data_IF_382090101434
#
_entry.id   IF_382090101434
#
_cell.length_a   1.000
_cell.length_b   1.000
_cell.length_c   1.000
_cell.angle_alpha   90.00
_cell.angle_beta   90.00
_cell.angle_gamma   90.00
#
_symmetry.space_group_name_H-M   'P 1'
#
loop_
_entity.id
_entity.type
_entity.pdbx_description
1 polymer ?
#
# COMPACT_ATOMS: atom_id res chain seq x y z
N UNK A 1 -28.08 -35.51 -0.26
CA UNK A 1 -28.21 -34.45 -1.15
C UNK A 1 -28.20 -33.04 -0.19
N UNK A 2 -27.19 -32.16 0.45
CA UNK A 2 -26.91 -31.11 0.14
C UNK A 2 -25.96 -30.64 -0.71
N UNK A 3 -26.26 -29.44 -1.56
CA UNK A 3 -25.69 -28.71 -2.89
C UNK A 3 -26.38 -27.93 -3.47
N UNK A 4 -27.00 -26.76 -3.05
CA UNK A 4 -27.59 -25.79 -4.29
C UNK A 4 -28.18 -24.75 -4.03
N UNK A 5 -27.82 -24.46 -2.86
CA UNK A 5 -27.96 -22.47 -2.42
C UNK A 5 -26.70 -21.68 -2.19
N UNK A 6 -25.76 -21.86 -2.61
CA UNK A 6 -24.56 -20.91 -2.38
C UNK A 6 -24.53 -20.25 -4.34
N UNK A 7 -25.11 -20.29 -5.65
CA UNK A 7 -25.13 -19.72 -6.82
C UNK A 7 -25.93 -18.58 -6.95
N UNK A 8 -26.77 -17.90 -6.01
CA UNK A 8 -27.72 -16.82 -6.18
C UNK A 8 -27.37 -15.53 -5.70
N UNK A 9 -25.32 -15.76 -4.69
CA UNK A 9 -25.55 -14.62 -4.28
C UNK A 9 -24.52 -14.34 -5.43
N UNK A 10 -23.96 -14.55 -6.21
CA UNK A 10 -22.63 -13.89 -7.42
C UNK A 10 -23.53 -12.80 -8.45
N UNK A 11 -24.89 -13.09 -8.80
CA UNK A 11 -25.97 -11.99 -9.81
C UNK A 11 -26.48 -11.02 -9.22
N UNK A 12 -26.59 -10.95 -7.84
CA UNK A 12 -27.25 -9.67 -6.93
C UNK A 12 -26.26 -8.46 -6.58
N UNK A 13 -24.80 -8.65 -6.89
CA UNK A 13 -23.89 -7.80 -6.18
C UNK A 13 -23.39 -7.13 -7.68
N UNK A 14 -23.70 -7.61 -8.51
CA UNK A 14 -23.16 -6.97 -10.14
C UNK A 14 -24.11 -6.02 -10.73
N UNK A 15 -25.62 -6.25 -10.47
CA UNK A 15 -26.27 -5.46 -10.66
C UNK A 15 -26.51 -4.42 -10.92
N UNK A 16 -26.29 -3.86 -9.40
CA UNK A 16 -26.65 -2.31 -9.12
C UNK A 16 -25.08 -1.35 -9.25
N UNK A 17 -24.48 -1.66 -9.95
CA UNK A 17 -23.72 -0.58 -11.17
C UNK A 17 -24.14 0.27 -12.24
N UNK A 18 -24.69 1.43 -11.30
CA UNK A 18 -25.70 2.39 -12.31
C UNK A 18 -24.53 2.58 -13.50
N UNK A 19 -24.89 1.82 -14.96
CA UNK A 19 -24.61 2.53 -16.66
C UNK A 19 -25.06 3.75 -16.40
N UNK A 20 -24.07 4.78 -16.36
CA UNK A 20 -24.46 6.29 -16.25
C UNK A 20 -24.97 6.82 -18.25
N UNK A 21 -25.18 5.79 -18.72
CA UNK A 21 -25.84 5.73 -19.92
C UNK A 21 -26.69 4.67 -20.42
N UNK A 22 -28.03 4.95 -21.24
CA UNK A 22 -28.73 4.60 -21.67
C UNK A 22 -28.40 3.78 -22.67
N UNK A 23 -28.77 2.49 -22.66
CA UNK A 23 -28.99 1.17 -23.42
C UNK A 23 -29.45 2.03 -24.58
N UNK A 24 -28.20 2.66 -25.87
CA UNK A 24 -28.46 2.70 -27.15
C UNK A 24 -28.59 1.33 -27.50
N UNK A 25 -29.88 0.76 -27.46
CA UNK A 25 -30.33 -0.52 -28.66
C UNK A 25 -29.62 -0.51 -30.55
N UNK A 26 -28.92 -0.19 -29.89
CA UNK A 26 -28.05 -0.86 -31.39
C UNK A 26 -28.26 -2.22 -31.62
N UNK A 27 -28.89 -2.59 -32.52
CA UNK A 27 -29.35 -4.20 -33.12
C UNK A 27 -27.72 -4.29 -33.57
N UNK A 28 -26.89 -5.08 -32.57
CA UNK A 28 -25.65 -5.93 -33.08
C UNK A 28 -26.12 -6.82 -34.20
N UNK A 29 -25.56 -7.26 -35.55
CA UNK A 29 -25.38 -7.95 -36.09
C UNK A 29 -25.40 -9.88 -35.64
N UNK A 30 -26.04 -10.32 -36.16
CA UNK A 30 -25.95 -11.73 -35.56
C UNK A 30 -25.22 -12.55 -37.02
N UNK A 31 -24.31 -13.00 -35.89
CA UNK A 31 -23.26 -14.07 -36.54
C UNK A 31 -23.39 -15.55 -36.88
N UNK A 32 -22.67 -15.92 -38.17
CA UNK A 32 -23.83 -16.93 -38.82
C UNK A 32 -23.14 -18.13 -37.70
N UNK A 33 -21.95 -18.38 -36.78
CA UNK A 33 -21.55 -19.62 -36.27
C UNK A 33 -20.44 -18.57 -34.79
N UNK A 34 -20.43 -19.75 -34.13
CA UNK A 34 -19.98 -19.47 -32.74
C UNK A 34 -18.60 -18.87 -32.90
N UNK A 35 -17.72 -19.55 -34.12
CA UNK A 35 -16.07 -18.76 -34.30
C UNK A 35 -16.20 -17.75 -34.51
N UNK A 36 -17.76 -17.18 -35.72
CA UNK A 36 -17.63 -15.82 -36.27
C UNK A 36 -17.67 -14.50 -35.66
N UNK A 37 -19.13 -15.33 -34.08
CA UNK A 37 -18.71 -13.92 -33.34
C UNK A 37 -17.52 -13.99 -32.61
N UNK A 38 -17.03 -15.17 -31.85
CA UNK A 38 -15.72 -15.21 -31.14
C UNK A 38 -14.61 -14.54 -31.58
N UNK A 39 -14.56 -14.42 -33.58
CA UNK A 39 -13.27 -13.99 -33.77
C UNK A 39 -13.93 -11.99 -33.87
N UNK A 40 -14.82 -11.81 -34.07
CA UNK A 40 -15.30 -10.31 -34.13
C UNK A 40 -15.14 -9.69 -32.41
N UNK A 41 -15.63 -10.59 -31.71
CA UNK A 41 -15.50 -10.10 -30.24
C UNK A 41 -13.84 -9.87 -29.65
N UNK A 42 -13.04 -10.96 -30.29
CA UNK A 42 -11.47 -10.41 -30.19
C UNK A 42 -11.04 -9.56 -30.60
N UNK A 43 -11.21 -9.45 -31.86
CA UNK A 43 -10.81 -8.51 -32.58
C UNK A 43 -11.32 -7.11 -32.08
N UNK A 44 -12.26 -6.95 -32.13
CA UNK A 44 -13.07 -6.03 -30.94
C UNK A 44 -11.98 -5.62 -29.67
N UNK A 45 -12.01 -6.84 -29.05
CA UNK A 45 -10.91 -6.74 -27.83
C UNK A 45 -9.90 -5.85 -28.47
N UNK A 46 -9.07 -6.45 -28.77
CA UNK A 46 -7.61 -5.55 -29.59
C UNK A 46 -7.53 -4.39 -29.94
N UNK A 47 -8.91 -4.10 -30.62
CA UNK A 47 -8.88 -2.95 -31.01
C UNK A 47 -8.98 -1.68 -30.16
N UNK A 48 -9.45 -2.45 -28.64
CA UNK A 48 -9.81 -1.53 -28.02
C UNK A 48 -8.31 -1.09 -26.94
N UNK A 49 -7.33 -1.61 -27.13
CA UNK A 49 -5.90 -1.73 -26.58
C UNK A 49 -5.56 -1.56 -25.19
N UNK A 50 -4.82 -1.38 -24.49
CA UNK A 50 -4.63 -1.75 -23.44
C UNK A 50 -4.02 -0.20 -22.54
N UNK A 51 -4.21 -0.66 -20.75
CA UNK A 51 -3.79 0.30 -20.13
C UNK A 51 -2.70 -0.64 -18.96
N UNK A 52 -2.16 -0.02 -18.11
CA UNK A 52 -1.22 -0.29 -17.31
C UNK A 52 -1.53 -0.40 -15.60
N UNK A 53 -1.79 -1.30 -15.14
CA UNK A 53 -1.93 -1.19 -13.70
C UNK A 53 -0.69 -1.32 -12.66
N UNK A 54 -0.62 -0.13 -12.08
CA UNK A 54 0.86 0.33 -11.30
C UNK A 54 0.10 -0.28 -9.67
N UNK A 55 1.14 -1.20 -9.41
CA UNK A 55 1.19 -1.75 -7.88
C UNK A 55 2.19 -1.09 -7.04
N UNK A 56 2.44 -0.73 -6.37
CA UNK A 56 3.19 -0.41 -5.32
C UNK A 56 3.15 -1.13 -4.33
N UNK A 57 4.32 -1.49 -4.00
CA UNK A 57 4.95 -2.62 -3.02
C UNK A 57 6.01 -1.37 -2.46
N UNK A 58 5.23 -1.36 -0.23
CA UNK A 58 6.22 -1.27 0.33
C UNK A 58 7.38 -2.11 0.72
N UNK A 59 8.36 -1.99 0.52
CA UNK A 59 9.30 -3.09 1.41
C UNK A 59 10.76 -2.53 2.31
N UNK A 60 10.83 -3.51 3.68
CA UNK A 60 11.54 -2.88 4.43
C UNK A 60 12.43 -3.91 4.78
N UNK A 61 13.67 -3.46 4.40
CA UNK A 61 14.96 -4.25 4.91
C UNK A 61 15.53 -3.83 6.03
N UNK A 62 16.19 -4.53 6.92
CA UNK A 62 17.00 -4.10 8.06
C UNK A 62 18.37 -4.57 7.38
N UNK A 63 19.31 -3.39 7.59
CA UNK A 63 20.94 -3.47 7.10
C UNK A 63 21.66 -3.08 8.58
N UNK A 64 22.81 -3.63 8.41
CA UNK A 64 23.61 -3.11 9.30
C UNK A 64 24.24 -1.96 9.51
N UNK A 65 24.14 -1.18 10.30
CA UNK A 65 24.99 0.34 10.66
C UNK A 65 26.44 -0.01 10.54
N UNK A 66 26.97 1.19 8.97
CA UNK A 66 28.07 1.12 9.24
C UNK A 66 28.97 1.40 10.32
N UNK A 67 30.41 1.54 10.66
CA UNK A 67 31.25 1.61 11.36
C UNK A 67 30.61 3.39 11.61
N UNK A 68 30.98 4.31 10.75
CA UNK A 68 30.47 5.87 10.85
C UNK A 68 29.00 6.03 11.64
N UNK A 69 28.16 5.56 11.34
CA UNK A 69 26.84 5.61 11.69
C UNK A 69 26.82 5.38 13.08
N UNK A 70 27.68 4.42 13.27
CA UNK A 70 27.62 3.56 14.86
C UNK A 70 28.28 4.95 15.66
N UNK A 71 29.60 5.17 15.36
CA UNK A 71 30.20 6.40 15.98
C UNK A 71 29.12 7.69 15.98
N UNK A 72 28.65 7.76 15.28
CA UNK A 72 27.79 9.15 15.04
C UNK A 72 26.43 8.88 16.16
N UNK A 73 26.31 8.02 16.54
CA UNK A 73 25.24 7.64 17.28
C UNK A 73 25.34 7.29 19.25
N UNK A 74 26.69 6.33 18.90
CA UNK A 74 27.84 6.93 20.24
C UNK A 74 27.87 8.23 20.41
N UNK A 75 28.32 9.31 19.62
CA UNK A 75 28.74 10.47 20.32
C UNK A 75 27.19 11.85 20.52
N UNK A 76 25.88 10.86 19.96
CA UNK A 76 24.61 12.02 20.29
C UNK A 76 24.38 11.16 21.73
N UNK A 77 24.47 9.95 22.03
CA UNK A 77 23.96 9.12 23.17
C UNK A 77 24.69 9.92 24.36
N UNK A 78 26.21 10.07 23.76
CA UNK A 78 27.11 10.59 24.35
C UNK A 78 27.11 12.66 25.45
N UNK A 79 26.32 12.93 23.86
CA UNK A 79 25.89 14.48 24.13
C UNK A 79 24.67 14.51 25.05
N UNK A 80 23.82 14.01 24.42
CA UNK A 80 22.51 13.36 26.05
C UNK A 80 22.69 13.57 26.86
N UNK A 81 24.00 12.32 27.07
CA UNK A 81 24.28 12.19 28.82
C UNK A 81 24.68 13.01 29.76
N UNK A 82 25.74 14.06 28.66
CA UNK A 82 26.43 15.52 29.47
C UNK A 82 25.23 16.23 29.66
N UNK A 83 24.47 16.27 28.43
CA UNK A 83 23.35 17.58 28.87
C UNK A 83 22.04 17.17 29.94
N UNK A 84 22.12 16.28 30.30
CA UNK A 84 21.64 15.83 31.31
C UNK A 84 22.17 15.62 32.91
N UNK A 85 23.23 15.39 32.40
CA UNK A 85 24.60 15.55 33.90
C UNK A 85 24.43 16.91 34.27
N UNK A 86 24.77 18.03 33.05
CA UNK A 86 24.86 19.44 33.08
C UNK A 86 23.41 19.97 33.76
N UNK A 87 22.22 19.63 33.30
CA UNK A 87 20.79 19.72 33.77
C UNK A 87 20.75 19.51 35.05
N UNK A 88 20.89 18.35 35.42
CA UNK A 88 20.92 17.92 37.02
C UNK A 88 21.91 18.74 37.90
N UNK A 89 23.06 18.55 37.56
CA UNK A 89 24.18 19.63 37.94
C UNK A 89 23.31 21.35 38.17
N UNK A 90 23.08 21.76 37.14
CA UNK A 90 22.16 23.14 37.90
C UNK A 90 20.87 23.19 38.35
N UNK A 91 19.83 21.98 38.20
CA UNK A 91 18.95 22.09 39.29
C UNK A 91 19.55 21.82 40.77
N UNK A 92 20.74 21.32 40.81
CA UNK A 92 21.10 21.28 42.35
C UNK A 92 21.69 22.34 43.06
N UNK A 93 22.51 23.42 41.80
CA UNK A 93 22.85 24.41 42.02
C UNK A 93 21.84 25.93 42.52
N UNK A 94 20.69 25.37 41.43
CA UNK A 94 19.59 26.26 42.30
C UNK A 94 18.78 25.40 43.38
N UNK A 95 19.06 24.67 44.34
CA UNK A 95 18.45 23.89 45.31
C UNK A 95 19.27 24.03 46.73
N UNK A 96 20.56 24.73 46.19
CA UNK A 96 22.01 24.77 47.25
C UNK A 96 21.75 25.96 47.68
N UNK A 97 21.14 26.04 49.31
CA UNK A 97 21.35 27.29 50.26
C UNK A 97 22.26 27.75 50.75
N UNK A 98 23.54 27.03 50.66
CA UNK A 98 24.54 27.48 51.29
C UNK A 98 26.07 26.84 50.37
N UNK A 99 27.27 27.12 50.90
CA UNK A 99 28.42 27.09 49.65
C UNK A 99 28.66 25.86 50.23
N UNK A 100 28.92 25.15 50.77
CA UNK A 100 29.11 23.85 51.09
C UNK A 100 27.90 22.93 50.67
N UNK A 101 26.77 23.24 50.59
CA UNK A 101 25.79 22.21 49.82
C UNK A 101 25.84 22.40 47.87
N UNK A 102 26.37 23.67 47.74
CA UNK A 102 26.99 24.40 46.12
C UNK A 102 28.31 22.75 45.71
N UNK A 103 28.76 23.36 46.59
CA UNK A 103 30.52 22.22 46.68
C UNK A 103 29.69 20.50 46.57
N UNK A 104 28.74 20.31 46.95
CA UNK A 104 28.52 19.11 47.07
C UNK A 104 27.59 18.13 45.84
N UNK A 105 27.13 19.82 45.22
CA UNK A 105 26.62 19.11 43.70
C UNK A 105 27.55 18.66 42.75
N UNK A 106 28.83 18.95 43.13
CA UNK A 106 30.13 18.32 42.09
C UNK A 106 30.50 17.23 42.13
N UNK A 107 30.06 16.97 43.43
CA UNK A 107 30.59 15.10 43.89
C UNK A 107 29.15 14.35 44.02
N UNK A 108 27.99 14.81 43.48
CA UNK A 108 26.56 13.98 43.52
C UNK A 108 27.30 13.25 42.28
N UNK A 109 28.08 12.05 42.34
CA UNK A 109 27.61 10.83 41.75
C UNK A 109 26.37 10.38 41.45
N UNK A 110 25.76 11.07 40.67
CA UNK A 110 24.09 9.96 40.38
C UNK A 110 23.79 9.48 41.58
N UNK A 111 23.39 9.82 42.45
CA UNK A 111 23.34 9.35 43.39
C UNK A 111 22.28 8.28 43.71
N UNK A 112 21.99 7.21 43.82
CA UNK A 112 21.21 5.93 43.82
C UNK A 112 19.73 5.92 43.60
N UNK A 113 19.06 7.02 44.13
CA UNK A 113 17.84 7.10 43.52
C UNK A 113 17.57 7.37 41.90
N UNK A 114 18.63 7.84 41.46
CA UNK A 114 18.86 7.49 39.85
C UNK A 114 19.42 6.30 39.49
N UNK A 115 20.00 5.62 40.06
CA UNK A 115 20.40 4.30 39.47
C UNK A 115 19.30 3.30 39.44
N UNK A 116 18.40 2.96 39.87
CA UNK A 116 17.58 2.29 39.82
C UNK A 116 16.68 2.73 38.78
N UNK A 117 16.73 3.87 38.12
CA UNK A 117 16.01 4.21 36.88
C UNK A 117 16.95 4.54 35.69
N UNK A 118 18.45 4.56 36.05
CA UNK A 118 19.74 4.67 35.25
C UNK A 118 20.10 3.22 34.42
N UNK A 119 20.09 2.20 35.37
CA UNK A 119 20.78 0.97 35.19
C UNK A 119 19.93 -0.01 34.59
N UNK A 120 18.35 0.71 34.35
CA UNK A 120 17.27 -0.22 33.98
C UNK A 120 16.52 0.51 32.14
N UNK A 121 17.18 1.92 32.06
CA UNK A 121 17.00 2.41 30.86
C UNK A 121 18.10 3.23 29.81
N UNK A 122 19.51 3.63 30.40
CA UNK A 122 20.16 4.19 29.83
C UNK A 122 21.45 3.36 28.61
N UNK A 123 21.35 2.32 28.95
CA UNK A 123 21.61 1.51 27.57
C UNK A 123 20.34 2.18 26.34
N UNK A 124 20.60 3.06 25.96
CA UNK A 124 19.63 3.27 24.63
C UNK A 124 20.71 2.73 24.18
N UNK A 125 20.24 1.06 23.65
CA UNK A 125 20.54 0.35 22.89
C UNK A 125 20.91 0.72 21.72
N UNK A 126 22.14 1.17 21.05
CA UNK A 126 22.42 1.24 20.03
C UNK A 126 21.91 0.43 18.84
N UNK A 127 20.69 1.21 18.09
CA UNK A 127 20.25 0.13 17.56
C UNK A 127 21.54 -0.24 16.67
N UNK A 128 21.63 -1.85 16.21
CA UNK A 128 22.75 -2.41 15.48
C UNK A 128 22.30 -2.22 13.91
N UNK A 129 21.05 -2.32 13.28
CA UNK A 129 20.67 -2.40 12.27
C UNK A 129 19.63 -0.57 11.78
N UNK A 130 20.12 -0.49 10.31
CA UNK A 130 19.11 0.51 10.44
C UNK A 130 17.81 0.16 9.40
N UNK A 131 16.83 0.50 9.46
CA UNK A 131 15.34 -0.03 8.80
C UNK A 131 15.22 1.07 7.24
N UNK A 132 15.61 0.25 5.93
CA UNK A 132 15.75 0.85 5.35
C UNK A 132 14.50 0.22 4.66
N UNK A 133 13.78 1.52 3.74
CA UNK A 133 12.20 1.64 3.20
C UNK A 133 12.49 2.00 1.69
N UNK A 134 12.12 0.53 1.00
CA UNK A 134 12.17 0.86 -0.35
C UNK A 134 11.11 0.94 -1.10
N UNK A 135 10.31 1.43 -1.96
CA UNK A 135 9.73 1.94 -3.25
C UNK A 135 9.39 0.85 -4.18
N UNK A 136 9.16 -0.71 -3.74
CA UNK A 136 8.74 -1.53 -5.08
C UNK A 136 7.75 -1.06 -6.08
N UNK A 137 7.74 -0.74 -7.43
CA UNK A 137 6.90 -0.64 -8.86
C UNK A 137 6.53 -1.99 -9.64
N UNK A 138 5.91 -1.94 -9.81
CA UNK A 138 5.35 -3.41 -10.60
C UNK A 138 4.31 -2.85 -11.04
N UNK A 139 4.39 -3.16 -12.52
CA UNK A 139 3.73 -2.65 -14.02
C UNK A 139 2.90 -3.50 -14.59
N UNK A 140 1.78 -3.90 -14.71
CA UNK A 140 0.84 -5.16 -15.23
C UNK A 140 0.04 -4.57 -16.70
N UNK A 141 -0.06 -4.73 -17.70
CA UNK A 141 -1.00 -4.64 -18.82
C UNK A 141 -2.03 -5.07 -19.01
N UNK A 142 -2.77 -4.87 -19.05
CA UNK A 142 -4.22 -5.24 -19.06
C UNK A 142 -5.29 -4.51 -20.11
N UNK A 143 -6.04 -5.45 -20.83
CA UNK A 143 -6.81 -5.16 -21.82
C UNK A 143 -8.19 -4.18 -21.50
N UNK A 144 -8.60 -3.17 -22.22
CA UNK A 144 -8.98 -2.47 -21.53
C UNK A 144 -10.58 -2.51 -22.04
N UNK A 145 -10.80 -4.11 -22.41
CA UNK A 145 -12.32 -4.79 -22.91
C UNK A 145 -12.23 -5.91 -22.93
N UNK A 146 -13.22 -6.58 -22.10
CA UNK A 146 -12.75 -7.91 -22.05
C UNK A 146 -14.81 -8.33 -22.89
N UNK A 147 -14.50 -9.84 -22.90
CA UNK A 147 -15.37 -10.66 -23.52
C UNK A 147 -15.95 -11.92 -22.39
N UNK A 148 -16.67 -12.17 -22.49
CA UNK A 148 -17.25 -13.56 -21.55
C UNK A 148 -18.01 -13.93 -22.36
N UNK A 149 -17.99 -15.41 -22.74
CA UNK A 149 -18.70 -16.16 -22.79
C UNK A 149 -20.43 -16.49 -22.18
N UNK A 150 -21.56 -16.31 -22.90
CA UNK A 150 -22.48 -16.83 -22.56
C UNK A 150 -23.38 -17.63 -22.40
N UNK A 151 -23.15 -19.23 -22.17
CA UNK A 151 -23.48 -20.61 -22.95
C UNK A 151 -25.39 -20.68 -23.30
N UNK A 152 -25.73 -20.50 -21.88
CA UNK A 152 -27.59 -20.37 -22.08
C UNK A 152 -27.63 -19.82 -23.01
N UNK A 153 -27.12 -18.49 -23.98
CA UNK A 153 -27.69 -17.32 -24.58
C UNK A 153 -26.73 -17.33 -25.89
N UNK A 154 -26.00 -18.40 -25.98
CA UNK A 154 -25.11 -18.19 -27.26
C UNK A 154 -24.57 -16.93 -28.14
N UNK A 155 -24.02 -16.38 -26.49
CA UNK A 155 -23.60 -15.00 -27.06
C UNK A 155 -22.44 -14.69 -26.28
N UNK A 156 -21.62 -13.57 -26.50
CA UNK A 156 -20.29 -12.78 -25.89
C UNK A 156 -20.82 -11.93 -25.59
N UNK A 157 -20.40 -11.57 -24.31
CA UNK A 157 -21.32 -10.57 -23.40
C UNK A 157 -19.72 -9.58 -23.25
N UNK A 158 -19.87 -8.46 -23.27
CA UNK A 158 -18.10 -7.67 -24.17
C UNK A 158 -18.26 -6.22 -23.21
N UNK A 159 -17.76 -5.86 -22.42
CA UNK A 159 -17.53 -5.00 -21.66
C UNK A 159 -16.28 -3.65 -21.97
N UNK A 160 -16.50 -2.23 -22.01
CA UNK A 160 -15.29 -1.66 -21.93
C UNK A 160 -15.42 -0.91 -21.00
N UNK A 161 -13.55 -0.80 -20.62
CA UNK A 161 -13.63 0.15 -19.50
C UNK A 161 -13.80 1.39 -19.57
N UNK A 162 -14.14 2.68 -18.93
CA UNK A 162 -13.76 3.98 -18.81
C UNK A 162 -12.45 4.00 -18.70
N UNK A 163 -11.60 3.85 -19.15
CA UNK A 163 -10.37 4.13 -18.86
C UNK A 163 -9.64 4.86 -20.39
N UNK A 164 -8.68 5.41 -20.38
CA UNK A 164 -7.69 5.84 -21.02
C UNK A 164 -6.70 4.74 -22.17
N UNK A 165 -6.80 4.82 -23.32
CA UNK A 165 -5.35 4.00 -24.03
C UNK A 165 -4.43 4.45 -23.59
N UNK A 166 -3.86 3.53 -22.69
CA UNK A 166 -2.28 3.08 -22.25
C UNK A 166 -2.25 4.58 -21.05
N UNK A 167 -3.46 4.47 -20.59
CA UNK A 167 -3.36 4.88 -19.27
C UNK A 167 -2.90 4.45 -17.87
N UNK A 168 -1.98 4.95 -16.85
CA UNK A 168 -1.42 4.36 -16.06
C UNK A 168 -2.41 4.35 -14.36
N UNK A 169 -3.38 3.48 -14.23
CA UNK A 169 -4.03 3.42 -12.75
C UNK A 169 -3.15 2.86 -11.92
N UNK A 170 -3.58 3.59 -10.78
CA UNK A 170 -3.16 3.06 -9.15
C UNK A 170 -3.83 1.46 -9.53
N UNK A 171 -3.63 1.04 -8.35
CA UNK A 171 -3.72 -0.63 -8.16
C UNK A 171 -5.40 -0.48 -7.60
N UNK A 172 -6.53 -0.87 -8.32
CA UNK A 172 -7.99 -0.90 -8.39
C UNK A 172 -7.71 -2.25 -9.27
N UNK A 173 -9.01 -3.09 -7.85
CA UNK A 173 -9.39 -4.17 -8.72
C UNK A 173 -10.06 -3.91 -10.26
N UNK A 174 -9.87 -4.48 -11.23
CA UNK A 174 -10.89 -4.53 -12.50
C UNK A 174 -11.87 -4.38 -12.25
N UNK A 175 -12.72 -4.98 -11.37
CA UNK A 175 -14.07 -4.79 -10.74
C UNK A 175 -14.87 -3.24 -10.24
N UNK A 176 -13.77 -2.53 -10.17
CA UNK A 176 -14.21 -1.43 -9.35
C UNK A 176 -14.19 0.12 -10.56
N UNK A 177 -13.57 -0.06 -11.65
CA UNK A 177 -13.56 0.01 -13.31
C UNK A 177 -14.96 0.46 -13.60
N UNK A 178 -15.46 1.83 -13.59
CA UNK A 178 -16.23 2.16 -14.39
C UNK A 178 -16.17 1.87 -15.96
N UNK A 179 -17.55 0.99 -16.15
CA UNK A 179 -17.91 0.51 -17.57
C UNK A 179 -18.26 1.74 -18.15
N UNK A 180 -17.77 1.65 -19.77
CA UNK A 180 -18.30 2.72 -20.37
C UNK A 180 -19.19 2.50 -21.52
N UNK A 181 -18.66 1.27 -21.90
CA UNK A 181 -19.90 0.76 -23.33
C UNK A 181 -19.96 -0.77 -23.07
N UNK A 182 -20.76 -1.56 -22.93
CA UNK A 182 -21.17 -2.80 -23.08
C UNK A 182 -21.72 -3.13 -24.82
N UNK A 183 -21.28 -4.22 -25.33
CA UNK A 183 -21.43 -5.08 -26.59
C UNK A 183 -21.63 -6.50 -26.71
N UNK A 184 -22.69 -6.62 -27.58
CA UNK A 184 -23.07 -8.58 -27.25
C UNK A 184 -23.08 -9.07 -28.67
N UNK A 185 -22.23 -9.88 -28.78
CA UNK A 185 -22.13 -10.75 -29.88
C UNK A 185 -22.79 -11.96 -30.02
N UNK A 186 -23.89 -12.22 -31.14
CA UNK A 186 -24.59 -12.96 -31.06
C UNK A 186 -24.68 -14.27 -32.25
N UNK A 187 -24.99 -14.93 -32.00
CA UNK A 187 -25.09 -16.52 -33.00
C UNK A 187 -26.21 -17.37 -32.81
#
# INVERSE_FOLDING_TARGET
MIGLLLYAGLFYANARRSTSAPEAKKILPNYPSREAAQAESERWVQEGGEFVVRTTRRVRRSVPLSKQERLKLTMLADERLRARIEADYAKCLERADNNLAKELCSFQQTSEQSQEQASRGYEAKIPNTKVIEDVDVAESKEPRRTCTFAENYRRFNCIELDIKRNAVIDAAPRKSLATKTYKQFRY
#
